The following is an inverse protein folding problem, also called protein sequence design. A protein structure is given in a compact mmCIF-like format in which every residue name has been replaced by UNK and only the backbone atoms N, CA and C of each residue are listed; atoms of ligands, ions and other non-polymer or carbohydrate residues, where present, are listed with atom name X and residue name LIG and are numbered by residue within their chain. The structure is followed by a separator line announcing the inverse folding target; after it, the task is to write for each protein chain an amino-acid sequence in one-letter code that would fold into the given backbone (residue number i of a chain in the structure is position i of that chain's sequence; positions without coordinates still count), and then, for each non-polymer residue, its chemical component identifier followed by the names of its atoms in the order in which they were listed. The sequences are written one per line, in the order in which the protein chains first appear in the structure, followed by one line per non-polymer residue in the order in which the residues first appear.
data_IF_228739414737
#
_entry.id   IF_228739414737
#
_cell.length_a   1.000
_cell.length_b   1.000
_cell.length_c   1.000
_cell.angle_alpha   90.00
_cell.angle_beta   90.00
_cell.angle_gamma   90.00
#
_symmetry.space_group_name_H-M   'P 1'
#
loop_
_entity.id
_entity.type
_entity.pdbx_description
1 polymer ?
#
# COMPACT_ATOMS: atom_id res chain seq x y z
N UNK A 1 -29.39 25.62 6.79
CA UNK A 1 -28.38 25.71 5.64
C UNK A 1 -27.07 25.79 6.24
N UNK A 2 -26.34 24.58 6.00
CA UNK A 2 -24.93 24.27 6.76
C UNK A 2 -23.43 24.94 6.37
N UNK A 3 -23.22 25.83 7.20
CA UNK A 3 -22.21 26.97 7.02
C UNK A 3 -21.30 26.35 7.20
N UNK A 4 -20.22 26.15 5.81
CA UNK A 4 -19.34 25.27 6.02
C UNK A 4 -18.02 26.34 6.59
N UNK A 5 -16.82 26.16 7.31
CA UNK A 5 -15.81 26.97 7.29
C UNK A 5 -14.66 26.33 7.43
N UNK A 6 -13.45 26.84 7.10
CA UNK A 6 -12.23 26.39 7.48
C UNK A 6 -11.99 26.23 9.00
N UNK A 7 -11.36 24.31 9.27
CA UNK A 7 -11.16 24.03 10.29
C UNK A 7 -9.90 23.51 10.55
N UNK A 8 -9.21 23.45 11.38
CA UNK A 8 -7.65 23.30 11.48
C UNK A 8 -7.84 22.04 12.19
N UNK A 9 -6.95 20.96 11.65
CA UNK A 9 -7.42 19.64 12.57
C UNK A 9 -5.60 19.06 12.50
N UNK A 10 -5.53 18.15 14.03
CA UNK A 10 -3.61 17.57 13.80
C UNK A 10 -4.01 16.40 13.51
N UNK A 11 -3.26 15.95 12.60
CA UNK A 11 -2.93 14.42 11.56
C UNK A 11 -2.75 13.43 12.59
N UNK A 12 -3.07 12.56 12.98
CA UNK A 12 -2.90 11.87 13.65
C UNK A 12 -1.59 10.62 12.99
N UNK A 13 -1.61 10.73 12.49
CA UNK A 13 -0.36 10.17 11.63
C UNK A 13 1.01 10.46 11.41
N UNK A 14 0.89 12.00 11.47
CA UNK A 14 2.16 12.83 11.48
C UNK A 14 2.57 13.50 12.33
N UNK A 15 1.01 14.19 12.73
CA UNK A 15 1.03 15.25 14.59
C UNK A 15 1.07 16.47 13.74
N UNK A 16 1.01 16.68 12.49
CA UNK A 16 1.13 18.15 11.57
C UNK A 16 -0.30 18.29 11.96
N UNK A 17 -0.44 19.95 11.98
CA UNK A 17 -1.86 20.42 11.55
C UNK A 17 -2.27 20.79 9.98
N UNK A 18 -3.40 20.45 9.85
CA UNK A 18 -3.72 20.80 8.09
C UNK A 18 -5.09 21.83 8.54
N UNK A 19 -5.37 22.02 7.55
CA UNK A 19 -7.11 22.80 7.14
C UNK A 19 -7.59 22.07 6.25
N UNK A 20 -8.88 21.86 7.27
CA UNK A 20 -9.95 21.01 6.58
C UNK A 20 -11.19 21.73 5.96
N UNK A 21 -10.84 22.24 4.20
CA UNK A 21 -10.79 23.14 3.89
C UNK A 21 -12.63 23.44 3.90
N UNK A 22 -13.11 24.85 3.41
CA UNK A 22 -14.81 24.79 2.80
C UNK A 22 -14.57 24.06 1.23
N UNK A 23 -13.85 24.26 0.85
CA UNK A 23 -14.01 23.07 -0.48
C UNK A 23 -14.50 21.15 -0.32
N UNK A 24 -13.36 21.14 0.41
CA UNK A 24 -12.91 19.55 1.09
C UNK A 24 -14.58 19.39 1.82
N UNK A 25 -14.98 20.42 2.49
CA UNK A 25 -16.43 19.96 3.10
C UNK A 25 -17.73 20.06 1.93
N UNK A 26 -17.49 20.67 0.94
CA UNK A 26 -18.26 20.55 -0.04
C UNK A 26 -18.21 19.75 -0.40
N UNK A 27 -16.86 19.18 -1.15
CA UNK A 27 -17.07 18.14 -2.37
C UNK A 27 -17.37 16.52 -1.55
N UNK A 28 -17.62 16.48 -0.16
CA UNK A 28 -17.83 15.94 0.20
C UNK A 28 -19.63 15.41 0.92
N UNK A 29 -20.07 16.46 0.73
CA UNK A 29 -22.04 16.76 0.66
C UNK A 29 -22.27 16.68 -1.20
N UNK A 30 -21.28 17.57 -1.85
CA UNK A 30 -22.01 16.28 -3.33
C UNK A 30 -21.51 15.50 -3.86
N UNK A 31 -20.67 14.45 -2.80
CA UNK A 31 -20.63 12.76 -3.03
C UNK A 31 -21.68 12.14 -2.43
N UNK A 32 -22.28 12.66 -1.47
CA UNK A 32 -23.40 12.15 -0.73
C UNK A 32 -22.86 11.06 0.62
N UNK A 33 -21.24 11.80 1.20
CA UNK A 33 -20.90 11.47 2.06
C UNK A 33 -21.17 12.65 3.71
N UNK A 34 -20.88 12.12 4.44
CA UNK A 34 -21.16 12.61 5.68
C UNK A 34 -19.68 13.96 5.94
N UNK A 35 -20.12 14.86 5.84
CA UNK A 35 -18.85 16.01 6.06
C UNK A 35 -18.34 16.09 7.76
N UNK A 36 -17.14 15.26 7.42
CA UNK A 36 -16.74 15.00 9.14
C UNK A 36 -14.92 15.00 8.31
N UNK A 37 -14.23 15.87 9.43
CA UNK A 37 -12.95 15.96 8.92
C UNK A 37 -12.14 14.82 9.53
N UNK A 38 -10.70 14.46 8.25
CA UNK A 38 -10.01 13.24 8.29
C UNK A 38 -9.59 12.92 9.36
N UNK A 39 -9.08 11.92 9.56
CA UNK A 39 -8.06 11.74 10.71
C UNK A 39 -6.58 11.95 10.58
N UNK A 40 -6.38 11.84 9.29
CA UNK A 40 -5.02 12.36 8.24
C UNK A 40 -5.46 13.11 7.54
N UNK A 41 -4.08 14.05 7.46
CA UNK A 41 -3.54 15.24 6.76
C UNK A 41 -3.48 14.39 4.90
N UNK A 42 -4.01 15.61 3.96
CA UNK A 42 -3.65 15.21 2.59
C UNK A 42 -2.53 14.43 2.28
N UNK A 43 -1.21 14.77 2.85
CA UNK A 43 0.01 14.15 2.87
C UNK A 43 0.08 12.49 3.29
N UNK A 44 -0.58 12.31 4.83
CA UNK A 44 -0.57 11.35 5.00
C UNK A 44 -1.82 10.42 4.67
N UNK A 45 -2.74 10.90 4.06
CA UNK A 45 -3.65 9.99 3.38
C UNK A 45 -3.07 9.31 1.82
N UNK A 46 -2.29 10.45 0.86
CA UNK A 46 -1.21 9.74 -0.05
C UNK A 46 -0.49 9.29 0.48
N UNK A 47 0.37 9.29 1.50
CA UNK A 47 1.28 8.54 2.10
C UNK A 47 0.93 7.17 2.41
N UNK A 48 -0.33 6.91 2.42
CA UNK A 48 -0.50 5.90 2.80
C UNK A 48 0.08 4.53 2.33
N UNK A 49 0.84 3.72 4.00
CA UNK A 49 1.45 2.77 3.59
C UNK A 49 0.71 1.85 2.06
N UNK A 50 1.87 1.01 1.05
CA UNK A 50 1.13 0.13 0.36
C UNK A 50 0.13 -0.49 1.01
N UNK A 51 -1.56 -0.30 0.30
CA UNK A 51 -2.16 -0.82 0.92
C UNK A 51 -2.30 -2.14 1.72
N UNK A 52 -2.36 -2.64 2.74
CA UNK A 52 -1.92 -4.14 3.03
C UNK A 52 -3.37 -4.83 2.66
N UNK A 53 -3.12 -5.52 1.92
CA UNK A 53 -3.81 -5.84 0.55
C UNK A 53 -2.80 -6.80 -0.49
N UNK A 54 -3.71 -7.46 -1.31
CA UNK A 54 -3.15 -8.19 -2.18
C UNK A 54 -2.72 -7.80 -3.31
N UNK A 55 -1.16 -7.53 -3.59
CA UNK A 55 -0.84 -7.34 -4.95
C UNK A 55 -0.46 -8.14 -6.13
N UNK A 56 -1.27 -8.11 -7.37
CA UNK A 56 -0.65 -9.32 -8.34
C UNK A 56 0.62 -9.10 -8.86
N UNK A 57 1.50 -9.89 -9.22
CA UNK A 57 3.14 -9.96 -9.65
C UNK A 57 3.42 -11.11 -10.36
N UNK A 58 4.56 -10.64 -10.77
CA UNK A 58 4.90 -11.99 -11.69
C UNK A 58 6.48 -12.50 -11.20
N UNK A 59 6.66 -13.29 -10.98
CA UNK A 59 7.87 -13.72 -10.30
C UNK A 59 9.00 -13.39 -11.45
N UNK A 60 9.98 -12.50 -11.35
CA UNK A 60 11.08 -11.90 -12.64
C UNK A 60 11.97 -13.09 -12.57
N UNK A 61 12.46 -13.61 -10.91
CA UNK A 61 13.27 -14.95 -10.74
C UNK A 61 13.89 -15.32 -9.20
N UNK A 62 13.91 -16.13 -9.73
CA UNK A 62 14.27 -16.58 -8.07
C UNK A 62 15.51 -17.73 -7.80
N UNK A 63 16.55 -17.28 -6.79
CA UNK A 63 17.91 -18.40 -6.77
C UNK A 63 17.11 -19.06 -5.22
N UNK A 64 16.81 -20.46 -5.22
CA UNK A 64 16.49 -21.20 -4.23
C UNK A 64 18.04 -21.17 -3.38
N UNK A 65 19.09 -21.50 -3.60
CA UNK A 65 20.34 -21.77 -2.98
C UNK A 65 20.70 -20.24 -2.01
N UNK A 66 20.27 -19.36 -2.61
CA UNK A 66 20.31 -18.20 -1.50
C UNK A 66 19.08 -17.54 -0.83
N UNK A 67 17.36 -18.12 -1.30
CA UNK A 67 16.76 -18.39 -0.70
C UNK A 67 15.92 -16.62 -0.79
N UNK A 68 16.35 -15.82 -2.46
CA UNK A 68 15.59 -15.06 -2.37
C UNK A 68 15.50 -14.50 -3.60
N UNK A 69 14.64 -13.67 -4.19
CA UNK A 69 14.39 -13.32 -5.40
C UNK A 69 13.49 -12.11 -5.91
N UNK A 70 13.39 -12.01 -6.84
CA UNK A 70 12.53 -10.34 -7.28
C UNK A 70 10.86 -10.61 -8.23
N UNK A 71 9.99 -9.99 -7.81
CA UNK A 71 8.62 -10.08 -8.39
C UNK A 71 9.20 -8.70 -9.36
N UNK A 72 8.06 -8.17 -10.34
CA UNK A 72 7.96 -7.71 -11.39
C UNK A 72 6.50 -6.73 -10.89
N UNK A 73 6.32 -5.89 -10.42
CA UNK A 73 4.74 -5.51 -10.31
C UNK A 73 4.11 -4.95 -11.09
N UNK A 74 2.92 -5.33 -11.19
CA UNK A 74 1.73 -4.70 -12.42
C UNK A 74 1.76 -3.09 -12.55
N UNK A 75 2.29 -2.45 -11.50
CA UNK A 75 2.02 -0.85 -11.98
C UNK A 75 3.60 -0.79 -12.15
N UNK A 76 4.60 -1.60 -12.59
CA UNK A 76 5.99 -1.56 -13.10
C UNK A 76 7.09 -1.51 -12.35
N UNK A 77 8.27 -1.63 -12.01
CA UNK A 77 9.57 -1.83 -11.25
C UNK A 77 9.46 -2.74 -10.58
N UNK A 78 10.42 -3.42 -9.42
CA UNK A 78 10.82 -4.38 -8.91
C UNK A 78 10.28 -4.61 -7.35
N UNK A 79 9.80 -5.67 -6.76
CA UNK A 79 10.39 -5.81 -5.21
C UNK A 79 10.72 -6.73 -4.87
N UNK A 80 11.34 -6.86 -3.92
CA UNK A 80 12.11 -8.06 -3.06
C UNK A 80 11.53 -8.80 -2.65
N UNK A 81 11.83 -9.94 -2.79
CA UNK A 81 11.17 -11.16 -1.70
C UNK A 81 12.24 -12.47 -1.06
N UNK A 82 12.07 -12.50 0.31
CA UNK A 82 12.89 -13.95 0.59
C UNK A 82 11.91 -14.75 0.83
N UNK A 83 12.67 -16.13 0.90
CA UNK A 83 11.75 -17.13 1.05
C UNK A 83 10.74 -17.57 2.10
N UNK A 84 11.11 -16.58 3.01
CA UNK A 84 10.69 -16.91 4.30
C UNK A 84 8.95 -16.03 4.27
N UNK A 85 8.75 -15.43 3.38
CA UNK A 85 7.61 -14.47 3.29
C UNK A 85 7.01 -15.32 2.03
N UNK A 86 7.10 -16.31 1.77
CA UNK A 86 6.35 -17.27 0.59
C UNK A 86 5.67 -18.60 1.25
N UNK A 87 4.24 -18.45 0.79
CA UNK A 87 3.51 -19.10 1.25
C UNK A 87 3.11 -20.56 0.60
N UNK A 88 3.37 -21.85 1.21
CA UNK A 88 3.46 -22.79 0.39
C UNK A 88 4.90 -23.95 -0.04
N UNK A 89 4.66 -24.64 -1.21
CA UNK A 89 6.07 -24.66 -2.00
C UNK A 89 6.95 -23.42 -2.55
N UNK A 90 7.81 -23.06 -2.00
CA UNK A 90 8.73 -22.26 -2.49
C UNK A 90 9.15 -22.64 -4.19
N UNK A 91 9.40 -23.72 -4.50
CA UNK A 91 10.00 -24.43 -6.07
C UNK A 91 8.63 -24.71 -6.41
N UNK A 92 7.51 -24.41 -6.55
CA UNK A 92 6.48 -24.73 -7.27
C UNK A 92 6.05 -23.11 -7.66
N UNK A 93 5.70 -22.26 -6.39
CA UNK A 93 4.96 -21.00 -6.49
C UNK A 93 6.38 -19.94 -7.32
N UNK A 94 7.45 -19.98 -7.08
CA UNK A 94 8.47 -19.29 -7.43
C UNK A 94 9.26 -19.83 -8.77
N UNK A 95 8.29 -20.20 -9.76
CA UNK A 95 8.60 -20.60 -11.07
C UNK A 95 9.05 -18.89 -11.51
N UNK A 96 9.52 -18.69 -12.49
CA UNK A 96 10.60 -17.55 -13.28
C UNK A 96 9.01 -17.79 -14.17
N UNK A 97 8.00 -16.63 -14.54
CA UNK A 97 7.05 -15.81 -15.17
C UNK A 97 5.94 -15.95 -14.87
N UNK A 98 5.79 -16.92 -13.43
CA UNK A 98 4.80 -17.68 -12.50
C UNK A 98 3.84 -15.82 -11.52
N UNK A 99 2.50 -16.40 -11.98
CA UNK A 99 1.62 -14.99 -11.74
C UNK A 99 1.47 -15.74 -9.96
N UNK A 100 1.61 -14.17 -9.15
CA UNK A 100 1.73 -14.51 -7.64
C UNK A 100 0.65 -13.63 -7.13
N UNK A 101 0.24 -13.67 -6.22
CA UNK A 101 -0.45 -12.17 -5.42
C UNK A 101 0.63 -12.55 -4.08
N UNK A 102 0.94 -11.20 -3.63
CA UNK A 102 1.83 -11.07 -2.54
C UNK A 102 0.80 -9.52 -1.76
N UNK A 103 1.64 -9.69 -0.81
CA UNK A 103 1.47 -8.39 0.06
C UNK A 103 2.80 -7.63 0.51
N UNK A 104 2.69 -5.93 0.78
CA UNK A 104 3.63 -5.38 0.56
C UNK A 104 4.39 -5.07 1.69
N UNK A 105 5.02 -5.16 2.61
CA UNK A 105 5.60 -5.12 4.15
C UNK A 105 6.94 -3.48 3.51
N UNK A 106 7.23 -2.74 4.40
CA UNK A 106 7.90 -2.01 4.93
C UNK A 106 9.22 -2.38 5.98
N UNK A 107 10.48 -2.56 5.65
CA UNK A 107 11.47 -2.88 6.66
C UNK A 107 12.68 -2.07 6.57
N UNK A 108 13.45 -2.57 6.99
CA UNK A 108 14.79 -1.40 7.59
C UNK A 108 15.53 -1.43 5.88
N UNK A 109 15.29 -2.67 5.33
CA UNK A 109 16.12 -2.70 4.08
C UNK A 109 15.25 -2.47 3.03
N UNK A 110 14.09 -1.59 3.35
CA UNK A 110 13.49 -1.05 2.12
C UNK A 110 11.69 -1.86 1.98
N UNK A 111 11.45 -2.16 0.88
CA UNK A 111 10.16 -2.43 0.77
C UNK A 111 10.23 -3.76 0.30
N UNK A 112 10.11 -4.45 0.87
CA UNK A 112 9.79 -5.88 0.15
C UNK A 112 8.32 -6.73 0.12
N UNK A 113 8.29 -7.75 -0.55
CA UNK A 113 7.09 -8.73 -0.78
C UNK A 113 7.02 -9.60 0.39
N UNK A 114 5.99 -10.23 1.06
CA UNK A 114 5.74 -11.34 1.55
C UNK A 114 4.46 -11.75 1.66
N UNK A 115 4.10 -12.63 1.83
CA UNK A 115 2.82 -13.91 2.10
C UNK A 115 2.76 -13.72 0.63
N UNK A 116 3.83 -14.57 -0.31
CA UNK A 116 3.65 -14.66 -1.75
C UNK A 116 3.14 -15.93 -1.43
N UNK A 117 1.97 -15.93 -2.93
CA UNK A 117 1.29 -17.59 -3.05
C UNK A 117 0.87 -17.57 -4.92
N UNK A 118 0.09 -18.76 -5.17
CA UNK A 118 0.19 -18.97 -6.84
C UNK A 118 -1.43 -18.24 -6.46
N UNK A 119 -1.53 -17.42 -7.62
CA UNK A 119 -2.57 -16.68 -8.74
C UNK A 119 -3.56 -18.04 -8.76
#
# INVERSE_FOLDING_TARGET
MTTYRDEMHVCEGCGKSFVFTVEEQRAQEQLGLPVTAPAYCPQCRKAAPPQPGLHPGVVKWYNSEKAYGFLTRAEGGEIFFHKSGVTGDPETTLREGAQVWYEVQETERGLQAYNVHER
#
